data_IF_680829863524
#
_entry.id   IF_680829863524
#
_cell.length_a   1.000
_cell.length_b   1.000
_cell.length_c   1.000
_cell.angle_alpha   90.00
_cell.angle_beta   90.00
_cell.angle_gamma   90.00
#
_symmetry.space_group_name_H-M   'P 1'
#
loop_
_entity.id
_entity.type
_entity.pdbx_description
1 polymer ?
#
# COMPACT_ATOMS: atom_id res chain seq x y z
N UNK A 1 -5.42 -36.08 -69.95
CA UNK A 1 -4.95 -36.47 -68.79
C UNK A 1 -3.68 -36.09 -68.62
N UNK A 2 -2.11 -36.41 -69.57
CA UNK A 2 -1.11 -36.51 -69.24
C UNK A 2 -0.85 -34.80 -68.95
N UNK A 3 -1.44 -33.58 -69.47
CA UNK A 3 -1.29 -32.00 -68.98
C UNK A 3 -1.79 -31.69 -67.94
N UNK A 4 -2.90 -32.00 -67.70
CA UNK A 4 -3.86 -31.85 -66.44
C UNK A 4 -3.02 -32.24 -65.19
N UNK A 5 -2.50 -33.87 -65.47
CA UNK A 5 -1.49 -33.65 -64.09
C UNK A 5 -0.03 -33.43 -64.15
N UNK A 6 0.38 -32.55 -65.30
CA UNK A 6 1.80 -31.69 -64.93
C UNK A 6 1.41 -30.45 -64.58
N UNK A 7 0.49 -29.79 -64.43
CA UNK A 7 -0.59 -28.47 -63.90
C UNK A 7 -0.74 -28.82 -62.75
N UNK A 8 -1.31 -29.73 -62.16
CA UNK A 8 -1.59 -30.32 -60.69
C UNK A 8 -0.16 -30.32 -59.85
N UNK A 9 0.91 -31.02 -60.37
CA UNK A 9 2.01 -31.31 -60.13
C UNK A 9 3.08 -30.08 -59.64
N UNK A 10 2.78 -28.96 -60.24
CA UNK A 10 3.57 -27.62 -60.42
C UNK A 10 2.42 -26.75 -59.14
N UNK A 11 1.23 -27.08 -59.17
CA UNK A 11 0.75 -26.24 -58.26
C UNK A 11 0.87 -26.86 -56.71
N UNK A 12 0.92 -28.19 -56.79
CA UNK A 12 1.12 -28.94 -55.23
C UNK A 12 2.78 -28.58 -54.86
N UNK A 13 3.99 -28.43 -55.96
CA UNK A 13 4.92 -28.02 -55.56
C UNK A 13 5.48 -26.44 -55.32
N UNK A 14 4.77 -25.28 -56.03
CA UNK A 14 4.81 -24.23 -54.56
C UNK A 14 3.85 -24.17 -53.62
N UNK A 15 2.67 -24.85 -53.83
CA UNK A 15 2.46 -24.74 -52.45
C UNK A 15 2.80 -25.58 -51.02
N UNK A 16 3.74 -26.54 -51.53
CA UNK A 16 4.50 -27.15 -50.39
C UNK A 16 5.47 -26.46 -50.57
N UNK A 17 6.49 -25.70 -51.18
CA UNK A 17 6.93 -24.36 -51.15
C UNK A 17 6.70 -23.48 -50.50
N UNK A 18 5.77 -23.04 -50.57
CA UNK A 18 5.44 -21.68 -49.88
C UNK A 18 5.29 -21.87 -48.42
N UNK A 19 4.45 -23.24 -48.13
CA UNK A 19 3.98 -23.52 -46.49
C UNK A 19 5.23 -23.85 -45.97
N UNK A 20 6.54 -24.29 -46.48
CA UNK A 20 7.47 -24.91 -45.92
C UNK A 20 8.29 -23.37 -45.60
N UNK A 21 8.37 -22.55 -46.15
CA UNK A 21 9.10 -21.28 -46.43
C UNK A 21 7.98 -20.39 -45.30
N UNK A 22 6.93 -20.49 -45.36
CA UNK A 22 6.28 -19.87 -43.89
C UNK A 22 7.13 -20.25 -42.99
N UNK A 23 6.60 -21.85 -42.62
CA UNK A 23 7.52 -22.85 -41.10
C UNK A 23 8.40 -22.01 -40.85
N UNK A 24 9.62 -22.16 -41.98
CA UNK A 24 11.12 -21.07 -41.72
C UNK A 24 11.20 -19.86 -41.35
N UNK A 25 10.07 -19.28 -42.02
CA UNK A 25 10.12 -17.82 -41.13
C UNK A 25 9.55 -17.53 -40.41
N UNK A 26 8.74 -18.29 -39.43
CA UNK A 26 7.95 -18.19 -38.44
C UNK A 26 9.44 -19.13 -37.06
N UNK A 27 10.14 -19.95 -37.81
CA UNK A 27 11.06 -20.40 -36.86
C UNK A 27 12.09 -19.17 -36.74
N UNK A 28 12.67 -18.69 -37.74
CA UNK A 28 13.68 -17.65 -37.65
C UNK A 28 13.08 -16.13 -36.75
N UNK A 29 12.04 -15.89 -36.62
CA UNK A 29 11.32 -14.65 -35.98
C UNK A 29 11.38 -15.05 -34.33
N UNK A 30 10.56 -16.01 -33.99
CA UNK A 30 11.01 -16.45 -32.91
C UNK A 30 12.82 -16.71 -32.53
N UNK A 31 13.41 -17.15 -32.46
CA UNK A 31 14.84 -16.89 -32.37
C UNK A 31 15.17 -15.84 -32.53
N UNK A 32 14.79 -14.72 -33.40
CA UNK A 32 14.87 -13.53 -33.03
C UNK A 32 14.50 -12.76 -32.05
N UNK A 33 12.79 -13.34 -31.60
CA UNK A 33 12.44 -12.39 -30.72
C UNK A 33 13.16 -13.16 -29.46
N UNK A 34 13.01 -14.30 -29.00
CA UNK A 34 14.08 -15.00 -27.91
C UNK A 34 15.47 -13.99 -27.61
N UNK A 35 15.94 -13.66 -28.63
CA UNK A 35 17.49 -12.93 -28.38
C UNK A 35 17.12 -11.42 -27.91
N UNK A 36 16.31 -10.93 -28.82
CA UNK A 36 15.19 -9.27 -28.44
C UNK A 36 14.74 -9.28 -26.80
N UNK A 37 14.74 -10.47 -26.07
CA UNK A 37 13.88 -10.93 -24.99
C UNK A 37 14.97 -10.99 -23.54
N UNK A 38 16.04 -11.40 -24.31
CA UNK A 38 17.08 -12.01 -23.26
C UNK A 38 18.29 -10.54 -23.13
N UNK A 39 18.25 -10.00 -24.18
CA UNK A 39 18.78 -8.84 -23.95
C UNK A 39 17.91 -8.00 -22.96
N UNK A 40 16.93 -7.41 -23.41
CA UNK A 40 15.71 -6.94 -22.59
C UNK A 40 15.88 -6.91 -21.25
N UNK A 41 16.01 -8.30 -20.60
CA UNK A 41 16.16 -8.54 -19.72
C UNK A 41 17.15 -8.45 -18.88
N UNK A 42 18.04 -8.88 -19.49
CA UNK A 42 19.76 -8.60 -19.03
C UNK A 42 19.26 -6.93 -18.38
N UNK A 43 19.28 -5.97 -19.13
CA UNK A 43 18.63 -4.80 -19.31
C UNK A 43 18.27 -3.93 -18.14
N UNK A 44 16.81 -4.93 -18.08
CA UNK A 44 16.04 -4.07 -16.89
C UNK A 44 16.19 -5.17 -15.18
N UNK A 45 17.36 -6.24 -15.65
CA UNK A 45 17.87 -6.04 -14.07
C UNK A 45 19.05 -5.71 -14.33
N UNK A 46 19.99 -4.86 -14.93
CA UNK A 46 20.70 -4.27 -14.32
C UNK A 46 20.30 -2.53 -13.91
N UNK A 47 19.40 -2.37 -14.77
CA UNK A 47 18.70 -1.26 -14.35
C UNK A 47 17.62 -0.87 -13.06
N UNK A 48 17.35 -1.94 -12.26
CA UNK A 48 16.77 -2.22 -11.19
C UNK A 48 17.43 -2.58 -10.18
N UNK A 49 19.00 -2.66 -10.70
CA UNK A 49 19.98 -2.90 -9.70
C UNK A 49 20.79 -1.36 -8.83
N UNK A 50 20.98 -0.83 -10.13
CA UNK A 50 21.37 0.45 -10.04
C UNK A 50 20.68 1.40 -9.22
N UNK A 51 18.97 1.33 -9.80
CA UNK A 51 17.82 2.32 -8.91
C UNK A 51 17.78 1.59 -7.66
N UNK A 52 17.72 0.44 -7.38
CA UNK A 52 18.08 -0.31 -5.61
C UNK A 52 19.06 0.28 -5.25
N UNK A 53 20.52 0.80 -5.59
CA UNK A 53 21.33 1.06 -5.08
C UNK A 53 21.25 2.72 -4.50
N UNK A 54 20.70 3.65 -5.78
CA UNK A 54 20.49 4.86 -5.74
C UNK A 54 19.10 4.95 -4.53
N UNK A 55 18.63 4.04 -4.66
CA UNK A 55 17.41 4.29 -3.88
C UNK A 55 17.86 3.98 -2.42
N UNK A 56 18.52 3.31 -2.21
CA UNK A 56 19.24 2.33 -0.37
C UNK A 56 20.13 3.50 -0.12
N UNK A 57 20.91 4.41 -0.91
CA UNK A 57 21.68 5.46 -0.56
C UNK A 57 20.74 6.90 -0.50
N UNK A 58 19.63 7.16 -1.07
CA UNK A 58 18.94 7.49 -0.63
C UNK A 58 18.10 7.60 0.24
N UNK A 59 17.46 6.67 0.56
CA UNK A 59 16.73 6.26 2.01
C UNK A 59 18.02 5.94 3.38
N UNK A 60 19.21 6.10 3.25
CA UNK A 60 20.34 5.75 4.12
C UNK A 60 20.62 7.54 4.55
N UNK A 61 20.76 8.07 3.12
CA UNK A 61 20.87 9.66 4.04
C UNK A 61 19.42 10.54 4.52
N UNK A 62 18.22 9.97 3.88
CA UNK A 62 16.92 10.67 5.19
C UNK A 62 17.37 9.71 6.51
N UNK A 63 17.25 8.61 6.79
CA UNK A 63 17.38 8.12 8.13
C UNK A 63 19.27 9.31 8.71
N UNK A 64 19.95 9.10 8.16
CA UNK A 64 20.85 10.27 8.81
C UNK A 64 20.37 11.61 9.77
N UNK A 65 19.21 11.85 8.94
CA UNK A 65 18.34 12.87 9.29
C UNK A 65 17.40 12.82 10.12
N UNK A 66 17.15 11.56 10.39
CA UNK A 66 16.38 11.06 11.81
C UNK A 66 17.02 10.88 12.97
N UNK A 67 18.45 10.84 13.01
CA UNK A 67 19.25 10.77 13.86
C UNK A 67 19.25 12.00 14.38
N UNK A 68 19.38 13.27 13.61
CA UNK A 68 19.38 14.53 14.23
C UNK A 68 17.87 15.05 14.89
N UNK A 69 17.11 14.82 14.66
CA UNK A 69 15.86 15.52 14.64
C UNK A 69 14.55 14.60 15.78
N UNK A 70 15.02 13.42 15.92
CA UNK A 70 13.92 12.72 16.66
C UNK A 70 14.44 12.44 18.18
N UNK A 71 14.31 13.27 19.32
CA UNK A 71 14.73 12.77 20.34
C UNK A 71 14.74 11.12 20.56
N UNK A 72 15.70 10.38 21.32
CA UNK A 72 16.08 9.28 21.52
C UNK A 72 14.38 8.82 21.55
N UNK A 73 14.29 7.84 21.29
CA UNK A 73 12.81 6.93 21.34
C UNK A 73 12.66 6.28 22.73
N UNK A 74 12.08 6.61 23.27
CA UNK A 74 11.64 6.04 24.39
C UNK A 74 11.55 4.20 24.07
N UNK A 75 12.46 3.72 25.25
CA UNK A 75 13.05 2.39 24.87
C UNK A 75 11.31 1.60 24.72
N UNK A 76 11.57 0.81 23.70
CA UNK A 76 10.37 0.31 22.84
C UNK A 76 9.76 -0.88 23.78
N UNK A 77 8.20 0.03 24.27
CA UNK A 77 7.95 -0.73 25.20
C UNK A 77 6.66 -2.01 24.95
N UNK A 78 6.97 -3.60 25.25
CA UNK A 78 6.26 -4.75 24.55
C UNK A 78 5.19 -4.66 24.58
N UNK A 79 4.40 -4.26 23.67
CA UNK A 79 3.37 -4.16 23.25
C UNK A 79 1.96 -5.22 23.93
N UNK A 80 2.17 -6.31 24.12
CA UNK A 80 1.77 -7.01 25.16
C UNK A 80 1.44 -6.93 27.12
N UNK A 81 2.11 -5.61 27.45
CA UNK A 81 1.96 -5.26 28.81
C UNK A 81 1.13 -4.70 29.15
N UNK A 82 0.13 -3.82 28.57
CA UNK A 82 -1.10 -3.59 28.48
C UNK A 82 -2.37 -4.24 28.78
N UNK A 83 -1.84 -5.75 28.20
CA UNK A 83 -3.12 -6.75 28.27
C UNK A 83 -3.35 -7.44 29.58
N UNK A 84 -1.79 -7.21 30.24
CA UNK A 84 -2.18 -8.23 31.23
C UNK A 84 -1.93 -7.37 32.66
N UNK A 85 -1.91 -6.05 32.61
CA UNK A 85 -2.11 -5.79 33.45
C UNK A 85 -3.01 -4.24 33.03
N UNK A 86 -4.02 -4.24 33.42
CA UNK A 86 -5.30 -3.59 33.21
C UNK A 86 -4.73 -1.96 33.58
N UNK A 87 -3.99 -0.83 33.12
CA UNK A 87 -3.36 0.27 33.86
C UNK A 87 -4.60 0.87 34.72
N UNK A 88 -5.19 1.24 35.61
CA UNK A 88 -5.96 2.18 35.91
C UNK A 88 -6.19 3.56 35.17
N UNK A 89 -7.18 3.74 34.45
CA UNK A 89 -7.10 4.46 33.76
C UNK A 89 -7.02 6.21 34.61
N UNK A 90 -6.48 6.51 35.75
CA UNK A 90 -6.14 7.10 36.67
C UNK A 90 -4.70 7.59 36.67
N UNK A 91 -3.89 6.57 35.76
CA UNK A 91 -2.59 6.76 36.22
C UNK A 91 -1.54 7.92 35.57
N UNK A 92 -1.41 9.48 36.27
CA UNK A 92 -1.18 10.12 35.89
C UNK A 92 0.28 11.16 36.32
N UNK A 93 1.04 9.68 36.64
CA UNK A 93 2.16 9.73 37.55
C UNK A 93 3.12 10.30 36.44
N UNK A 94 3.13 9.97 35.15
CA UNK A 94 3.69 10.60 33.50
C UNK A 94 3.31 11.34 32.52
N UNK A 95 2.60 12.53 33.07
CA UNK A 95 2.31 13.82 32.32
C UNK A 95 2.90 14.85 33.32
N UNK A 96 2.96 15.80 31.77
CA UNK A 96 3.53 17.13 32.49
C UNK A 96 3.00 18.13 33.37
N UNK A 97 3.52 18.78 34.25
CA UNK A 97 2.34 19.97 34.94
C UNK A 97 1.41 20.90 34.28
N UNK A 98 1.17 21.27 33.26
CA UNK A 98 0.72 21.65 32.01
C UNK A 98 -0.93 20.62 31.57
N UNK A 99 -0.71 19.56 32.24
CA UNK A 99 -2.11 18.55 31.33
C UNK A 99 -2.45 18.28 32.53
N UNK A 100 -3.98 19.44 32.42
CA UNK A 100 -5.35 18.66 33.33
C UNK A 100 -5.94 18.21 32.47
N UNK A 101 -6.04 16.83 33.14
CA UNK A 101 -6.90 15.68 32.91
C UNK A 101 -7.83 15.60 33.44
N UNK A 102 -8.10 16.29 34.83
CA UNK A 102 -9.39 16.15 35.89
C UNK A 102 -10.16 17.49 35.40
N UNK A 103 -11.24 17.35 34.66
CA UNK A 103 -12.54 18.70 34.51
C UNK A 103 -11.60 19.71 35.93
N UNK A 104 -11.60 21.23 35.86
CA UNK A 104 -11.75 22.00 36.86
C UNK A 104 -13.85 21.65 37.36
N UNK A 105 -13.30 20.89 38.75
CA UNK A 105 -15.10 21.14 39.51
C UNK A 105 -15.13 22.67 39.91
N UNK A 106 -16.17 23.26 38.86
CA UNK A 106 -16.48 24.47 39.18
C UNK A 106 -17.61 24.68 40.51
N UNK A 107 -17.77 25.20 41.69
CA UNK A 107 -18.77 24.67 42.77
C UNK A 107 -19.52 25.86 42.09
N UNK A 108 -20.72 25.43 41.10
CA UNK A 108 -21.85 26.94 40.85
C UNK A 108 -22.95 26.62 42.18
N UNK A 109 -22.83 27.90 42.34
CA UNK A 109 -23.94 28.22 43.81
C UNK A 109 -25.60 27.39 43.01
N UNK A 110 -26.30 27.10 44.33
CA UNK A 110 -27.37 26.69 43.80
C UNK A 110 -28.06 27.52 43.20
N UNK A 111 -28.88 27.20 42.21
CA UNK A 111 -29.68 28.38 41.29
C UNK A 111 -30.65 29.01 42.41
N UNK A 112 -31.78 29.76 41.98
CA UNK A 112 -32.98 30.26 42.54
C UNK A 112 -34.15 29.18 42.59
N UNK A 113 -35.07 29.33 43.54
CA UNK A 113 -36.12 29.06 43.29
C UNK A 113 -37.11 29.09 42.34
N UNK A 114 -37.68 27.91 41.62
CA UNK A 114 -38.38 28.09 40.51
C UNK A 114 -40.03 29.02 41.12
N UNK A 115 -40.49 29.09 40.00
CA UNK A 115 -41.94 30.35 40.62
C UNK A 115 -42.91 29.04 40.65
N UNK A 116 -43.81 30.19 42.17
CA UNK A 116 -45.07 29.28 42.09
C UNK A 116 -45.75 28.11 40.81
N UNK A 117 -46.08 27.25 41.34
CA UNK A 117 -47.03 26.48 40.59
C UNK A 117 -48.18 27.10 40.08
N UNK A 118 -49.03 26.51 38.89
CA UNK A 118 -50.21 27.34 38.62
C UNK A 118 -51.64 26.83 39.55
N UNK A 119 -52.14 27.94 39.83
CA UNK A 119 -53.33 27.55 41.20
C UNK A 119 -54.19 26.20 40.23
N UNK A 120 -54.49 25.38 41.29
CA UNK A 120 -55.08 24.03 41.07
C UNK A 120 -56.44 24.75 40.72
N UNK A 121 -57.24 23.68 39.87
CA UNK A 121 -58.64 23.58 39.46
C UNK A 121 -59.47 24.14 40.38
N UNK A 122 -60.73 24.93 40.28
CA UNK A 122 -61.63 24.93 41.20
C UNK A 122 -62.25 23.73 41.61
N UNK A 123 -62.88 23.46 42.49
CA UNK A 123 -63.38 22.41 43.27
C UNK A 123 -64.84 22.30 42.53
N UNK A 124 -65.36 21.20 42.49
CA UNK A 124 -66.98 20.78 41.70
C UNK A 124 -67.56 20.57 42.80
N UNK A 125 -68.65 21.01 43.32
CA UNK A 125 -69.91 20.89 44.26
C UNK A 125 -70.38 19.39 44.07
#
# INVERSE_FOLDING_TARGET
MMMLVREAKVLIAIATVCSCSAMLVCLTVVTMLYGEIDVMQAEVFDNVQIFRVDTDAAWSEIMQLRIFAIPPSKARENPFKSIFRRRKRQDFSSLPDFCHCEPLKVTCPPGPPGPAGDPGPDGRK
#
